data_IF_179016905079
#
_entry.id   IF_179016905079
#
_cell.length_a   1.000
_cell.length_b   1.000
_cell.length_c   1.000
_cell.angle_alpha   90.00
_cell.angle_beta   90.00
_cell.angle_gamma   90.00
#
_symmetry.space_group_name_H-M   'P 1'
#
loop_
_entity.id
_entity.type
_entity.pdbx_description
1 polymer ?
#
# COMPACT_ATOMS: atom_id res chain seq x y z
N UNK A 1 14.77 -4.05 4.45
CA UNK A 1 13.76 -4.49 4.77
C UNK A 1 12.90 -3.86 3.39
N UNK A 2 12.17 -4.74 2.22
CA UNK A 2 11.59 -4.04 1.53
C UNK A 2 10.35 -3.46 1.14
N UNK A 3 10.11 -2.03 0.66
CA UNK A 3 8.77 -1.64 0.89
C UNK A 3 7.57 -2.65 1.27
N UNK A 4 7.46 -3.50 0.41
CA UNK A 4 6.49 -4.40 -0.07
C UNK A 4 6.33 -4.90 1.85
N UNK A 5 7.48 -5.73 2.38
CA UNK A 5 7.24 -5.71 3.79
C UNK A 5 6.67 -4.67 5.06
N UNK A 6 7.06 -3.32 4.46
CA UNK A 6 6.76 -2.38 5.87
C UNK A 6 5.29 -2.50 5.21
N UNK A 7 4.72 -2.28 3.67
CA UNK A 7 3.46 -1.94 3.93
C UNK A 7 2.44 -3.04 4.60
N UNK A 8 3.19 -4.63 4.47
CA UNK A 8 2.40 -5.39 4.93
C UNK A 8 1.80 -5.32 6.08
N UNK A 9 3.65 -4.75 6.90
CA UNK A 9 3.33 -4.66 8.90
C UNK A 9 2.58 -3.67 9.13
N UNK A 10 2.17 -2.57 7.90
CA UNK A 10 1.28 -1.48 7.99
C UNK A 10 0.27 -1.69 7.87
N UNK A 11 -0.59 -2.37 7.14
CA UNK A 11 -1.68 -3.18 7.34
C UNK A 11 -2.20 -4.42 8.35
N UNK A 12 -1.22 -5.02 8.96
CA UNK A 12 -1.09 -6.13 9.64
C UNK A 12 -1.32 -5.19 11.26
N UNK A 13 -0.63 -3.79 11.72
CA UNK A 13 -0.57 -3.40 12.93
C UNK A 13 -1.72 -2.49 12.88
N UNK A 14 -2.55 -2.29 10.89
CA UNK A 14 -3.71 -1.05 11.95
C UNK A 14 -4.84 -2.06 12.00
N UNK A 15 -4.94 -3.55 12.13
CA UNK A 15 -6.06 -4.43 11.99
C UNK A 15 -7.18 -4.52 10.66
N UNK A 16 -6.59 -2.91 9.47
CA UNK A 16 -7.97 -3.06 8.80
C UNK A 16 -7.51 -3.80 7.30
N UNK A 17 -8.51 -3.94 6.94
CA UNK A 17 -8.00 -4.70 5.31
C UNK A 17 -7.69 -3.73 4.10
N UNK A 18 -7.84 -2.47 4.76
CA UNK A 18 -6.77 -1.24 3.93
C UNK A 18 -7.03 -0.20 4.43
N UNK A 19 -5.71 0.17 4.15
CA UNK A 19 -5.33 1.87 4.91
C UNK A 19 -4.72 2.84 3.23
N UNK A 20 -4.98 4.53 3.89
CA UNK A 20 -4.95 5.22 3.05
C UNK A 20 -3.90 5.82 3.43
N UNK A 21 -2.75 6.15 2.45
CA UNK A 21 -1.47 6.45 2.78
C UNK A 21 -1.42 8.13 1.99
N UNK A 22 -1.09 9.15 2.48
CA UNK A 22 -0.51 10.32 1.77
C UNK A 22 0.70 10.25 0.98
N UNK A 23 1.21 10.78 -0.24
CA UNK A 23 2.14 10.65 -1.37
C UNK A 23 3.65 10.58 -0.03
N UNK A 24 3.52 11.72 1.08
CA UNK A 24 4.91 11.58 1.71
C UNK A 24 5.27 10.78 2.90
N UNK A 25 4.13 9.95 3.44
CA UNK A 25 3.71 8.91 3.71
C UNK A 25 4.61 7.45 3.57
N UNK A 26 4.06 7.47 1.99
CA UNK A 26 4.42 6.44 0.95
C UNK A 26 5.98 6.56 0.83
N UNK A 27 6.33 7.68 0.35
CA UNK A 27 7.80 8.29 0.40
C UNK A 27 8.21 7.74 1.41
N UNK A 28 8.09 7.76 2.57
CA UNK A 28 9.23 7.37 4.06
C UNK A 28 9.03 5.78 3.91
N UNK A 29 8.06 5.70 4.03
CA UNK A 29 7.63 3.63 3.69
C UNK A 29 8.96 3.15 2.66
N UNK A 30 8.86 4.06 1.77
CA UNK A 30 9.87 3.79 0.89
C UNK A 30 11.43 3.88 1.13
N UNK A 31 11.52 4.91 2.09
CA UNK A 31 12.47 5.61 1.99
C UNK A 31 13.36 6.18 0.49
N UNK A 32 12.32 6.86 0.65
CA UNK A 32 12.88 7.82 -0.86
C UNK A 32 12.54 9.14 -0.69
N UNK A 33 12.79 10.09 -1.49
CA UNK A 33 12.28 11.40 -1.26
C UNK A 33 11.26 11.83 -2.76
N UNK A 34 11.41 11.19 -3.32
CA UNK A 34 10.49 10.55 -4.74
C UNK A 34 10.54 9.45 -5.24
N UNK A 35 8.96 8.87 -5.98
CA UNK A 35 8.91 7.41 -6.42
C UNK A 35 8.94 7.92 -7.80
N UNK A 36 9.54 7.38 -9.00
CA UNK A 36 9.24 7.64 -10.48
C UNK A 36 8.89 6.58 -10.62
N UNK A 37 7.64 6.66 -11.83
CA UNK A 37 6.68 5.57 -12.28
C UNK A 37 7.23 4.46 -12.63
N UNK A 38 8.30 4.39 -13.22
CA UNK A 38 8.87 2.55 -13.12
C UNK A 38 8.95 1.84 -11.53
N UNK A 39 9.37 2.17 -10.71
CA UNK A 39 9.51 2.28 -9.60
C UNK A 39 7.82 1.79 -8.76
N UNK A 40 7.39 2.77 -9.13
CA UNK A 40 5.67 2.47 -8.56
C UNK A 40 5.26 1.18 -9.34
N UNK A 41 5.41 1.03 -10.79
CA UNK A 41 5.12 -0.36 -11.34
C UNK A 41 5.98 -1.50 -10.74
N UNK A 42 7.03 -1.24 -10.68
CA UNK A 42 7.80 -2.43 -9.42
C UNK A 42 6.97 -2.92 -8.49
N UNK A 43 6.89 -1.62 -7.40
CA UNK A 43 6.10 -2.14 -6.57
C UNK A 43 4.53 -2.88 -6.23
N UNK A 44 3.84 -2.19 -7.20
CA UNK A 44 2.80 -2.63 -8.01
C UNK A 44 2.76 -4.22 -8.10
N UNK A 45 3.67 -4.67 -9.03
CA UNK A 45 3.91 -5.85 -9.58
C UNK A 45 4.11 -6.85 -8.29
N UNK A 46 4.73 -6.08 -7.44
CA UNK A 46 5.63 -6.59 -6.23
C UNK A 46 4.51 -7.16 -4.82
N UNK A 47 3.47 -6.14 -5.14
CA UNK A 47 2.43 -5.93 -3.54
C UNK A 47 1.25 -7.10 -3.95
N UNK A 48 0.99 -7.21 -5.61
CA UNK A 48 -0.18 -8.08 -6.35
C UNK A 48 0.73 -9.89 -6.04
N UNK A 49 1.75 -9.89 -5.47
CA UNK A 49 1.87 -10.91 -5.46
C UNK A 49 2.06 -11.96 -3.92
N UNK A 50 1.80 -10.67 -2.74
CA UNK A 50 1.20 -10.73 -1.94
C UNK A 50 -0.26 -10.47 -1.19
N UNK A 51 -1.13 -10.47 -2.79
CA UNK A 51 -2.41 -10.27 -2.83
C UNK A 51 -2.97 -9.02 -1.78
N UNK A 52 -2.20 -7.64 -2.44
CA UNK A 52 -2.29 -6.40 -2.07
C UNK A 52 -2.40 -5.76 -3.67
N UNK A 53 -3.09 -5.08 -3.49
CA UNK A 53 -3.88 -3.81 -4.24
C UNK A 53 -3.62 -2.62 -3.96
N UNK A 54 -3.00 -1.99 -4.39
CA UNK A 54 -2.54 -0.23 -5.19
C UNK A 54 -2.91 0.74 -5.84
N UNK A 55 -3.83 1.79 -5.65
CA UNK A 55 -4.37 2.70 -6.26
C UNK A 55 -3.45 4.13 -5.99
N UNK A 56 -2.94 4.77 -7.18
CA UNK A 56 -2.21 5.83 -7.11
C UNK A 56 -3.18 7.30 -7.24
N UNK A 57 -3.77 7.68 -6.41
CA UNK A 57 -4.71 8.66 -6.56
C UNK A 57 -3.97 10.06 -6.67
N UNK A 58 -4.86 11.05 -6.95
CA UNK A 58 -4.26 12.73 -7.09
C UNK A 58 -3.29 12.93 -5.52
N UNK A 59 -4.33 12.89 -4.56
CA UNK A 59 -3.96 13.46 -2.88
C UNK A 59 -3.48 12.26 -2.22
N UNK A 60 -3.87 11.15 -2.57
CA UNK A 60 -3.90 9.64 -1.69
C UNK A 60 -3.34 8.49 -1.90
N UNK A 61 -2.59 7.40 -1.85
CA UNK A 61 -2.51 5.94 -2.18
C UNK A 61 -3.24 5.24 -1.38
N UNK A 62 -4.34 4.57 -1.97
CA UNK A 62 -5.17 3.53 -1.24
C UNK A 62 -4.08 2.11 -1.19
N UNK A 63 -4.47 1.72 -0.43
CA UNK A 63 -3.11 0.36 -0.15
C UNK A 63 -4.63 -0.99 0.44
N UNK A 64 -4.79 -1.67 -0.39
CA UNK A 64 -6.22 -2.80 -0.10
C UNK A 64 -5.75 -4.05 -0.14
N UNK A 65 -6.04 -4.99 0.89
CA UNK A 65 -5.79 -6.69 0.33
C UNK A 65 -6.97 -7.38 -0.50
N UNK A 66 -6.50 -7.96 -1.49
CA UNK A 66 -6.82 -8.45 -2.46
C UNK A 66 -8.03 -9.70 -1.96
N UNK A 67 -8.45 -9.91 -1.37
CA UNK A 67 -9.40 -10.60 -1.04
C UNK A 67 -10.90 -9.75 -0.62
N UNK A 68 -11.86 -11.21 -0.38
CA UNK A 68 -13.11 -10.69 -0.46
C UNK A 68 -13.42 -10.27 1.87
N UNK A 69 -13.32 -9.01 1.67
CA UNK A 69 -12.97 -8.29 3.39
C UNK A 69 -14.21 -8.64 3.89
N UNK A 70 -14.42 -8.67 5.27
CA UNK A 70 -15.66 -8.68 6.00
C UNK A 70 -16.77 -7.56 6.16
N UNK A 71 -17.55 -8.03 5.58
CA UNK A 71 -18.73 -6.41 5.60
C UNK A 71 -18.65 -5.71 7.01
N UNK A 72 -18.30 -4.46 7.14
CA UNK A 72 -18.68 -3.98 8.66
C UNK A 72 -20.54 -3.79 8.32
N UNK A 73 -20.85 -5.14 9.51
CA UNK A 73 -22.06 -4.25 10.01
C UNK A 73 -21.94 -3.23 10.79
N UNK A 74 -23.10 -1.93 10.59
CA UNK A 74 -23.09 -0.98 11.61
C UNK A 74 -24.22 -1.08 12.35
#
# INVERSE_FOLDING_TARGET
MSVVSEIVELLRKNGNEAITLTWDQLYGVANRERLHSSFLEKLTNNLKKEDIHIVYGNNAVIIARDFCWNRVSV
#
